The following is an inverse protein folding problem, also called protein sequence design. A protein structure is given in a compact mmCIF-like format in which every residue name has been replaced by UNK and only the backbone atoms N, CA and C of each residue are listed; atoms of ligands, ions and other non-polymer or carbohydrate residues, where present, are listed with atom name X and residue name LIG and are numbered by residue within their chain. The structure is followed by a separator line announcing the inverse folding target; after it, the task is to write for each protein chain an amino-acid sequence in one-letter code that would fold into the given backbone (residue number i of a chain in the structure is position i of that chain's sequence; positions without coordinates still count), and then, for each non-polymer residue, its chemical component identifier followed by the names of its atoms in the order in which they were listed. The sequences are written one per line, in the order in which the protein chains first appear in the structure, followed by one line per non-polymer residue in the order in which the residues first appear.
data_IF_815135537739
#
_entry.id   IF_815135537739
#
_cell.length_a   1.000
_cell.length_b   1.000
_cell.length_c   1.000
_cell.angle_alpha   90.00
_cell.angle_beta   90.00
_cell.angle_gamma   90.00
#
_symmetry.space_group_name_H-M   'P 1'
#
loop_
_entity.id
_entity.type
_entity.pdbx_description
1 polymer ?
#
# COMPACT_ATOMS: atom_id res chain seq x y z
N UNK A 1 18.61 18.53 -13.70
CA UNK A 1 17.79 17.28 -13.65
C UNK A 1 16.55 17.41 -14.59
N UNK A 2 16.73 16.88 -15.71
CA UNK A 2 15.65 16.61 -16.85
C UNK A 2 14.57 15.70 -16.26
N UNK A 3 13.32 16.44 -15.84
CA UNK A 3 12.24 15.56 -15.36
C UNK A 3 12.17 14.52 -16.18
N UNK A 4 11.74 13.59 -16.07
CA UNK A 4 11.26 12.11 -16.58
C UNK A 4 9.66 12.95 -17.63
N UNK A 5 10.17 12.51 -18.68
CA UNK A 5 9.03 12.68 -19.77
C UNK A 5 7.71 12.00 -19.63
N UNK A 6 6.75 11.65 -18.35
CA UNK A 6 6.06 11.16 -18.37
C UNK A 6 4.83 11.85 -18.81
N UNK A 7 4.17 11.46 -19.75
CA UNK A 7 2.86 12.22 -20.39
C UNK A 7 1.42 11.23 -20.01
N UNK A 8 1.51 10.02 -19.37
CA UNK A 8 0.48 9.16 -19.13
C UNK A 8 1.02 8.04 -17.94
N UNK A 9 -0.13 8.21 -16.54
CA UNK A 9 0.28 6.53 -16.28
C UNK A 9 -1.00 5.60 -15.77
N UNK A 10 -1.09 4.42 -16.06
CA UNK A 10 -2.30 3.61 -16.06
C UNK A 10 -1.68 2.39 -14.95
N UNK A 11 -2.91 2.76 -14.07
CA UNK A 11 -2.73 2.20 -12.59
C UNK A 11 -3.71 0.95 -12.34
N UNK A 12 -2.93 -0.07 -12.78
CA UNK A 12 -3.80 -1.61 -12.70
C UNK A 12 -3.90 -2.64 -11.51
N UNK A 13 -5.29 -2.96 -11.00
CA UNK A 13 -5.39 -3.68 -9.65
C UNK A 13 -4.33 -5.18 -9.75
N UNK A 14 -3.85 -5.05 -8.60
CA UNK A 14 -2.88 -6.70 -8.25
C UNK A 14 -4.17 -7.28 -7.17
N UNK A 15 -4.94 -7.97 -8.10
CA UNK A 15 -5.92 -8.48 -7.55
C UNK A 15 -5.99 -10.02 -7.58
N UNK A 16 -6.44 -11.03 -6.97
CA UNK A 16 -6.36 -12.68 -6.64
C UNK A 16 -8.00 -13.16 -6.16
N UNK A 17 -9.03 -13.28 -7.04
CA UNK A 17 -10.59 -13.47 -6.46
C UNK A 17 -10.81 -12.19 -5.58
N UNK A 18 -10.87 -11.73 -4.72
CA UNK A 18 -11.55 -10.90 -3.69
C UNK A 18 -10.25 -10.18 -3.01
N UNK A 19 -8.98 -10.71 -2.96
CA UNK A 19 -7.82 -10.44 -2.48
C UNK A 19 -7.63 -8.78 -3.16
N UNK A 20 -7.41 -7.93 -2.43
CA UNK A 20 -6.33 -6.80 -3.41
C UNK A 20 -4.95 -6.72 -2.39
N UNK A 21 -4.55 -6.87 -3.48
CA UNK A 21 -2.49 -7.09 -3.08
C UNK A 21 -1.67 -5.79 -3.24
N UNK A 22 -2.66 -5.43 -4.25
CA UNK A 22 -1.91 -3.61 -4.36
C UNK A 22 -2.34 -2.87 -6.28
N UNK A 23 -1.58 -2.47 -6.37
CA UNK A 23 -1.95 -2.16 -8.03
C UNK A 23 -0.62 -2.10 -8.57
N UNK A 24 0.14 -2.27 -9.80
CA UNK A 24 1.26 -1.57 -10.84
C UNK A 24 0.87 -1.02 -11.42
N UNK A 25 1.48 0.29 -11.69
CA UNK A 25 2.00 1.74 -12.65
C UNK A 25 2.34 1.61 -13.49
N UNK A 26 1.79 1.59 -14.91
CA UNK A 26 2.87 1.98 -16.31
C UNK A 26 2.91 2.94 -16.60
N UNK A 27 4.10 3.60 -17.10
CA UNK A 27 4.07 5.51 -17.58
C UNK A 27 4.32 4.90 -18.37
N UNK A 28 3.91 5.98 -19.36
CA UNK A 28 3.79 5.91 -20.86
C UNK A 28 4.18 7.78 -21.13
N UNK A 29 5.04 7.86 -22.05
CA UNK A 29 5.87 9.16 -22.43
C UNK A 29 4.79 9.69 -23.88
N UNK A 30 4.03 9.06 -24.14
CA UNK A 30 2.88 9.93 -24.88
C UNK A 30 1.44 9.17 -24.03
N UNK A 31 0.63 10.62 -24.48
CA UNK A 31 -0.94 10.38 -24.17
C UNK A 31 -1.25 9.50 -25.54
N UNK A 32 -2.71 8.51 -24.01
CA UNK A 32 -3.06 7.50 -25.19
C UNK A 32 -2.76 6.13 -26.22
N UNK A 33 -1.82 6.15 -25.33
CA UNK A 33 -1.18 4.83 -25.58
C UNK A 33 -1.51 3.00 -25.49
N UNK A 34 -2.59 3.69 -24.74
CA UNK A 34 -2.90 2.16 -24.30
C UNK A 34 -4.32 1.56 -24.73
N UNK A 35 -3.19 1.17 -26.06
CA UNK A 35 -4.98 0.55 -27.03
C UNK A 35 -5.79 -0.52 -26.49
N UNK A 36 -6.95 -0.96 -26.86
CA UNK A 36 -7.44 -1.98 -26.43
C UNK A 36 -7.26 -3.11 -25.98
N UNK A 37 -6.16 -4.06 -27.17
CA UNK A 37 -5.21 -5.01 -26.87
C UNK A 37 -4.13 -5.00 -25.84
N UNK A 38 -3.25 -3.59 -26.14
CA UNK A 38 -2.36 -3.77 -24.89
C UNK A 38 -2.82 -3.52 -23.25
N UNK A 39 -4.32 -2.81 -23.19
CA UNK A 39 -4.75 -3.05 -21.88
C UNK A 39 -5.35 -4.29 -21.52
N UNK A 40 -5.56 -5.31 -22.87
CA UNK A 40 -5.63 -6.91 -22.10
C UNK A 40 -4.57 -7.39 -21.85
N UNK A 41 -3.40 -7.27 -22.37
CA UNK A 41 -1.75 -7.68 -22.23
C UNK A 41 -1.36 -7.22 -20.80
N UNK A 42 -1.95 -6.10 -20.46
CA UNK A 42 -1.41 -5.11 -18.95
C UNK A 42 -2.27 -5.98 -17.95
N UNK A 43 -3.66 -6.05 -18.14
CA UNK A 43 -4.45 -7.04 -16.88
C UNK A 43 -4.10 -8.37 -17.30
N UNK A 44 -3.38 -8.90 -18.13
CA UNK A 44 -2.88 -10.07 -17.90
C UNK A 44 -1.58 -10.38 -16.99
N UNK A 45 -1.11 -9.25 -17.62
CA UNK A 45 0.40 -9.15 -16.63
C UNK A 45 0.42 -8.92 -15.53
N UNK A 46 -0.76 -7.97 -14.92
CA UNK A 46 -1.06 -7.25 -13.63
C UNK A 46 -1.69 -8.58 -12.47
N UNK A 47 -2.21 -10.00 -13.54
CA UNK A 47 -2.99 -11.19 -12.49
C UNK A 47 -1.68 -12.32 -12.67
N UNK A 48 -0.81 -11.87 -13.21
CA UNK A 48 0.57 -12.69 -13.14
C UNK A 48 1.44 -12.66 -12.29
N UNK A 49 1.64 -10.66 -11.83
CA UNK A 49 2.45 -10.01 -11.04
C UNK A 49 1.55 -10.33 -9.71
N UNK A 50 0.63 -10.06 -9.85
CA UNK A 50 -0.30 -10.68 -8.82
C UNK A 50 -0.14 -11.78 -7.81
N UNK A 51 0.27 -12.83 -8.54
CA UNK A 51 0.05 -14.18 -8.10
C UNK A 51 1.22 -14.57 -7.91
N UNK A 52 2.22 -13.50 -8.46
CA UNK A 52 3.83 -13.77 -8.08
C UNK A 52 4.41 -12.98 -7.03
N UNK A 53 3.52 -11.84 -6.58
CA UNK A 53 4.13 -11.28 -5.00
C UNK A 53 3.04 -11.86 -4.48
N UNK A 54 2.30 -12.27 -4.59
CA UNK A 54 0.96 -13.32 -3.07
C UNK A 54 2.24 -14.39 -2.63
N UNK A 55 2.89 -15.46 -4.36
CA UNK A 55 3.69 -16.45 -3.73
C UNK A 55 5.02 -16.05 -2.88
N UNK A 56 5.80 -14.99 -3.45
CA UNK A 56 6.99 -14.29 -2.82
C UNK A 56 6.37 -14.46 -1.18
N UNK A 57 5.36 -13.26 -1.13
CA UNK A 57 4.68 -13.04 0.83
C UNK A 57 4.63 -14.59 1.32
N UNK A 58 4.15 -15.23 0.63
CA UNK A 58 3.75 -16.49 1.38
C UNK A 58 5.26 -17.58 1.44
N UNK A 59 6.37 -17.80 0.66
CA UNK A 59 7.65 -17.80 0.75
C UNK A 59 8.33 -16.98 2.08
N UNK A 60 8.26 -15.96 2.03
CA UNK A 60 8.76 -15.03 2.80
C UNK A 60 8.47 -14.76 4.22
N UNK A 61 7.12 -14.86 4.26
CA UNK A 61 6.24 -14.94 5.63
C UNK A 61 6.99 -15.10 7.08
N UNK A 62 8.11 -16.08 7.03
CA UNK A 62 9.00 -16.45 8.07
C UNK A 62 10.00 -15.94 8.02
N UNK A 63 10.61 -14.69 7.06
CA UNK A 63 11.75 -13.96 6.95
C UNK A 63 12.22 -12.52 7.37
N UNK A 64 10.60 -12.22 7.74
CA UNK A 64 10.77 -10.49 8.87
C UNK A 64 11.17 -11.35 10.25
N UNK A 65 11.83 -10.48 11.14
CA UNK A 65 12.50 -10.62 12.55
C UNK A 65 11.63 -10.37 12.78
N UNK A 66 10.47 -11.06 13.93
CA UNK A 66 9.48 -9.99 14.64
C UNK A 66 8.12 -9.83 14.62
N UNK A 67 8.07 -9.28 13.21
CA UNK A 67 7.48 -8.44 12.80
C UNK A 67 5.65 -8.88 12.56
N UNK A 68 5.32 -10.27 12.83
CA UNK A 68 4.49 -10.71 12.79
C UNK A 68 3.42 -11.38 14.25
N UNK A 69 4.13 -10.82 15.01
CA UNK A 69 3.52 -11.14 16.83
C UNK A 69 2.34 -10.55 17.18
N UNK A 70 1.69 -11.26 17.54
CA UNK A 70 0.28 -10.53 17.92
C UNK A 70 0.26 -9.44 18.94
N UNK A 71 1.35 -8.90 19.56
CA UNK A 71 1.83 -7.36 19.59
C UNK A 71 2.25 -6.37 19.03
N UNK A 72 2.72 -7.08 17.37
CA UNK A 72 2.65 -5.77 16.84
C UNK A 72 1.26 -5.69 15.79
N UNK A 73 0.12 -6.66 15.77
CA UNK A 73 -1.37 -5.99 15.62
C UNK A 73 -2.27 -5.55 16.41
N UNK A 74 -1.57 -5.70 17.99
CA UNK A 74 -2.29 -5.04 18.88
C UNK A 74 -1.79 -3.30 18.73
N UNK A 75 -0.64 -3.20 18.34
CA UNK A 75 -0.17 -1.88 18.52
C UNK A 75 -0.74 -1.05 17.39
N UNK A 76 -0.40 -1.45 16.10
CA UNK A 76 -1.24 -1.14 15.07
C UNK A 76 -2.83 -0.74 14.93
N UNK A 77 -3.47 -1.90 15.69
CA UNK A 77 -5.32 -1.50 16.41
C UNK A 77 -4.95 -0.47 16.91
N UNK A 78 -4.51 -0.42 18.32
CA UNK A 78 -4.23 0.60 19.25
C UNK A 78 -3.93 2.00 18.48
N UNK A 79 -3.07 2.82 17.37
CA UNK A 79 -2.55 3.55 16.81
C UNK A 79 -4.50 3.63 16.07
N UNK A 80 -4.56 2.77 15.18
CA UNK A 80 -6.02 3.12 14.58
C UNK A 80 -7.05 4.01 15.44
N UNK A 81 -7.18 2.88 16.89
CA UNK A 81 -8.44 3.70 17.53
C UNK A 81 -8.31 4.75 18.30
N UNK A 82 -7.01 5.35 17.86
CA UNK A 82 -6.10 6.94 18.07
C UNK A 82 -6.85 7.44 17.08
N UNK A 83 -5.98 7.57 16.03
CA UNK A 83 -6.74 8.30 14.15
C UNK A 83 -8.35 8.43 14.65
N UNK A 84 -8.86 7.36 14.80
CA UNK A 84 -10.54 7.41 14.73
C UNK A 84 -11.09 8.08 15.87
N UNK A 85 -10.58 8.51 16.41
CA UNK A 85 -10.80 9.33 17.85
C UNK A 85 -10.21 11.00 17.39
N UNK A 86 -8.77 11.01 17.09
CA UNK A 86 -8.45 12.21 16.38
C UNK A 86 -9.67 12.87 15.09
N UNK A 87 -9.54 11.99 13.66
CA UNK A 87 -9.81 12.36 12.55
C UNK A 87 -11.45 12.48 12.18
N UNK A 88 -11.70 11.62 13.52
CA UNK A 88 -13.38 11.02 13.09
C UNK A 88 -13.96 10.24 11.92
N UNK A 89 -13.01 9.46 11.62
CA UNK A 89 -12.89 8.70 10.52
C UNK A 89 -13.10 7.04 10.44
N UNK A 90 -13.82 6.26 9.92
CA UNK A 90 -13.94 5.18 10.13
C UNK A 90 -12.66 4.18 10.29
N UNK A 91 -12.52 3.12 10.61
CA UNK A 91 -11.40 2.21 10.65
C UNK A 91 -10.09 1.86 9.42
N UNK A 92 -11.54 1.88 8.54
CA UNK A 92 -11.05 1.49 7.26
C UNK A 92 -10.05 3.23 6.88
N UNK A 93 -10.53 4.23 6.54
CA UNK A 93 -9.97 5.28 6.56
C UNK A 93 -8.30 5.53 7.82
N UNK A 94 -8.92 5.59 8.65
CA UNK A 94 -7.98 5.52 9.88
C UNK A 94 -6.80 4.38 9.65
N UNK A 95 -7.01 3.66 9.35
CA UNK A 95 -5.85 2.83 9.01
C UNK A 95 -5.30 2.97 7.61
N UNK A 96 -5.85 3.62 6.63
CA UNK A 96 -5.58 4.21 5.05
C UNK A 96 -4.62 5.26 5.62
N UNK A 97 -5.07 6.34 6.94
CA UNK A 97 -4.38 7.45 6.85
C UNK A 97 -2.89 6.65 7.42
N UNK A 98 -2.89 5.97 8.07
CA UNK A 98 -1.32 5.73 9.07
C UNK A 98 -0.55 5.16 8.03
N UNK A 99 -0.86 4.17 6.68
CA UNK A 99 -0.30 3.68 5.45
C UNK A 99 0.18 4.45 4.93
N UNK A 100 -0.51 5.68 4.44
CA UNK A 100 -0.25 6.91 3.73
C UNK A 100 0.93 7.91 4.58
N UNK A 101 0.80 8.06 5.83
CA UNK A 101 1.81 8.33 6.26
C UNK A 101 3.02 7.73 6.53
N UNK A 102 3.17 6.50 6.80
CA UNK A 102 4.08 5.54 6.48
C UNK A 102 4.98 5.56 5.65
N UNK A 103 4.05 5.30 4.33
CA UNK A 103 4.40 5.72 3.04
C UNK A 103 5.27 6.74 2.84
N UNK A 104 4.78 7.94 2.91
CA UNK A 104 4.94 9.23 2.59
C UNK A 104 6.55 9.66 3.32
N UNK A 105 6.39 9.10 4.37
CA UNK A 105 8.44 9.27 5.78
C UNK A 105 8.89 7.88 4.78
N UNK A 106 8.64 6.98 4.11
CA UNK A 106 9.57 5.98 4.15
C UNK A 106 9.74 4.93 5.43
N UNK A 107 8.76 4.80 6.40
CA UNK A 107 8.71 4.13 7.29
C UNK A 107 7.70 2.69 7.60
N UNK A 108 8.04 2.07 8.05
CA UNK A 108 7.14 0.49 8.31
C UNK A 108 5.68 1.45 9.12
N UNK A 109 4.79 0.51 8.34
CA UNK A 109 2.99 0.54 9.31
C UNK A 109 3.59 0.66 11.03
N UNK A 110 4.03 -0.53 11.34
CA UNK A 110 4.67 -0.59 12.53
C UNK A 110 5.51 0.43 13.47
N UNK A 111 6.27 1.26 12.66
CA UNK A 111 7.36 2.44 13.10
C UNK A 111 5.92 3.56 13.87
N UNK A 112 5.35 3.80 12.42
CA UNK A 112 4.59 4.90 12.34
C UNK A 112 3.75 4.27 13.74
N UNK A 113 2.93 3.15 13.76
CA UNK A 113 2.01 2.98 14.72
C UNK A 113 2.44 3.15 16.29
N UNK A 114 3.69 2.54 16.87
CA UNK A 114 4.15 2.83 17.54
C UNK A 114 4.11 4.36 18.30
N UNK A 115 4.92 5.12 17.17
CA UNK A 115 4.91 6.53 16.81
C UNK A 115 3.75 6.95 17.47
N UNK A 116 2.48 6.96 16.91
CA UNK A 116 1.32 7.63 17.03
C UNK A 116 0.88 6.44 19.02
N UNK A 117 1.16 5.61 19.23
CA UNK A 117 0.61 5.07 20.31
C UNK A 117 1.44 6.09 21.37
N UNK A 118 3.30 6.03 21.26
CA UNK A 118 3.76 7.32 21.93
C UNK A 118 3.39 8.19 21.98
N UNK A 119 2.47 9.16 21.08
CA UNK A 119 1.83 10.33 20.60
C UNK A 119 3.44 11.27 20.20
N UNK A 120 3.96 10.57 19.61
CA UNK A 120 5.15 11.53 18.78
C UNK A 120 4.88 11.52 17.43
N UNK A 121 3.43 10.84 16.52
CA UNK A 121 3.11 11.60 16.14
C UNK A 121 2.12 11.59 16.03
N UNK A 122 0.94 12.96 15.76
CA UNK A 122 0.10 13.18 15.70
C UNK A 122 -0.52 13.40 14.56
N UNK A 123 -1.42 12.74 13.85
CA UNK A 123 -2.14 13.02 12.58
C UNK A 123 -3.27 14.31 12.43
N UNK A 124 -3.30 15.32 11.39
CA UNK A 124 -3.81 16.59 11.49
C UNK A 124 -4.77 16.35 10.43
N UNK A 125 -5.82 17.07 10.45
CA UNK A 125 -6.68 17.12 9.55
C UNK A 125 -6.72 18.03 8.20
#
# INVERSE_FOLDING_TARGET
MSGLDVNAVYSLPLTIGTLRIGAVDLYAMATNTLTPTALVEACALAVMTATDVLRHALEHRHDAPGEDGPHSRREVHQATGMVIAQMRVNAADALLLIRAHAYASGRSVRETAADITARRITLQP
#
